data_IF_332660675367
#
_entry.id   IF_332660675367
#
_cell.length_a   1.000
_cell.length_b   1.000
_cell.length_c   1.000
_cell.angle_alpha   90.00
_cell.angle_beta   90.00
_cell.angle_gamma   90.00
#
_symmetry.space_group_name_H-M   'P 1'
#
loop_
_entity.id
_entity.type
_entity.pdbx_description
1 polymer ?
#
# COMPACT_ATOMS: atom_id res chain seq x y z
N UNK A 1 -17.83 -22.57 -14.65
CA UNK A 1 -16.58 -22.15 -14.79
C UNK A 1 -16.89 -20.61 -15.24
N UNK A 2 -17.64 -20.13 -16.76
CA UNK A 2 -17.42 -19.10 -17.09
C UNK A 2 -18.03 -17.88 -16.22
N UNK A 3 -18.82 -18.52 -15.58
CA UNK A 3 -19.95 -17.46 -14.86
C UNK A 3 -18.70 -16.60 -13.53
N UNK A 4 -18.05 -17.65 -12.86
CA UNK A 4 -16.94 -17.17 -11.98
C UNK A 4 -16.04 -16.26 -12.51
N UNK A 5 -15.79 -15.92 -13.64
CA UNK A 5 -14.51 -15.07 -14.40
C UNK A 5 -15.52 -13.87 -15.22
N UNK A 6 -16.57 -14.12 -14.92
CA UNK A 6 -17.50 -12.63 -15.80
C UNK A 6 -18.08 -12.26 -14.34
N UNK A 7 -18.37 -12.50 -13.30
CA UNK A 7 -18.46 -11.99 -11.47
C UNK A 7 -17.33 -11.48 -11.46
N UNK A 8 -16.24 -11.89 -11.39
CA UNK A 8 -15.33 -11.20 -11.16
C UNK A 8 -14.11 -10.48 -12.02
N UNK A 9 -14.87 -10.17 -13.25
CA UNK A 9 -14.02 -9.15 -14.22
C UNK A 9 -15.24 -8.35 -14.04
N UNK A 10 -16.60 -7.94 -13.72
CA UNK A 10 -17.49 -6.77 -12.89
C UNK A 10 -16.98 -6.06 -11.86
N UNK A 11 -16.16 -6.84 -10.98
CA UNK A 11 -15.53 -6.13 -9.87
C UNK A 11 -14.33 -5.55 -10.07
N UNK A 12 -13.61 -6.42 -11.33
CA UNK A 12 -12.17 -6.17 -11.54
C UNK A 12 -12.58 -4.25 -12.43
N UNK A 13 -13.17 -4.53 -13.17
CA UNK A 13 -13.67 -3.03 -14.29
C UNK A 13 -13.06 -1.77 -13.28
N UNK A 14 -13.76 -1.61 -11.95
CA UNK A 14 -13.49 -0.40 -10.97
C UNK A 14 -12.46 -0.45 -10.47
N UNK A 15 -11.30 -1.57 -9.85
CA UNK A 15 -10.62 -1.87 -9.65
C UNK A 15 -9.14 -1.25 -10.31
N UNK A 16 -9.31 -2.28 -12.13
CA UNK A 16 -8.29 -1.19 -13.12
C UNK A 16 -8.22 0.14 -13.43
N UNK A 17 -9.63 1.07 -13.18
CA UNK A 17 -9.45 2.53 -13.35
C UNK A 17 -9.00 2.73 -12.08
N UNK A 18 -9.04 2.14 -10.97
CA UNK A 18 -8.15 2.84 -9.49
C UNK A 18 -6.96 2.40 -9.62
N UNK A 19 -6.43 1.30 -9.90
CA UNK A 19 -4.92 0.94 -10.04
C UNK A 19 -4.13 1.75 -11.09
N UNK A 20 -4.57 2.32 -11.73
CA UNK A 20 -4.32 3.53 -12.60
C UNK A 20 -3.23 4.89 -12.23
N UNK A 21 -3.67 5.18 -10.47
CA UNK A 21 -3.94 6.16 -9.57
C UNK A 21 -2.13 5.71 -9.02
N UNK A 22 -1.21 6.16 -9.57
CA UNK A 22 0.14 6.41 -9.29
C UNK A 22 0.34 6.26 -7.98
N UNK A 23 1.02 5.51 -7.39
CA UNK A 23 1.62 5.58 -6.00
C UNK A 23 3.01 6.32 -5.34
N UNK A 24 2.58 7.53 -4.83
CA UNK A 24 3.61 8.60 -4.16
C UNK A 24 5.29 8.46 -4.68
N UNK A 25 5.98 8.83 -5.08
CA UNK A 25 7.24 8.64 -5.36
C UNK A 25 8.51 7.65 -4.27
N UNK A 26 8.16 8.65 -3.04
CA UNK A 26 8.26 8.57 -1.94
C UNK A 26 7.65 7.02 -0.59
N UNK A 27 6.84 6.74 -1.24
CA UNK A 27 5.83 5.50 -0.89
C UNK A 27 4.59 6.16 -0.10
N UNK A 28 3.47 5.60 0.32
CA UNK A 28 2.25 6.27 1.16
C UNK A 28 2.77 6.08 2.67
N UNK A 29 3.40 5.53 3.02
CA UNK A 29 4.09 5.78 4.34
C UNK A 29 4.87 7.01 4.81
N UNK A 30 5.40 7.30 4.41
CA UNK A 30 6.27 8.90 4.03
C UNK A 30 5.18 9.73 3.73
N UNK A 31 4.69 9.66 3.00
CA UNK A 31 3.49 11.02 2.02
C UNK A 31 2.49 11.08 3.12
N UNK A 32 2.00 9.67 3.96
CA UNK A 32 1.05 10.10 5.15
C UNK A 32 1.83 10.63 6.12
N UNK A 33 2.71 10.46 6.31
CA UNK A 33 3.41 10.66 7.84
C UNK A 33 3.67 12.23 7.64
N UNK A 34 4.52 12.85 6.61
CA UNK A 34 4.57 13.80 6.08
C UNK A 34 3.32 14.82 6.01
N UNK A 35 2.12 14.44 5.75
CA UNK A 35 1.31 15.26 5.42
C UNK A 35 0.32 15.23 6.90
N UNK A 36 0.53 14.32 7.77
CA UNK A 36 0.36 14.51 9.44
C UNK A 36 1.02 15.63 9.97
N UNK A 37 2.26 16.16 9.68
CA UNK A 37 3.20 16.91 9.83
C UNK A 37 4.17 16.13 10.82
N UNK A 38 4.16 15.03 11.18
CA UNK A 38 5.16 13.61 11.61
C UNK A 38 6.21 14.27 11.51
N UNK A 39 7.13 13.81 12.45
CA UNK A 39 8.92 13.59 12.27
C UNK A 39 8.78 12.14 12.14
N UNK A 40 10.25 11.51 11.78
CA UNK A 40 10.54 10.06 11.87
C UNK A 40 10.44 9.78 13.11
N UNK A 41 11.06 10.69 14.30
CA UNK A 41 11.39 10.43 15.39
C UNK A 41 9.66 9.88 16.08
N UNK A 42 8.87 10.90 15.84
CA UNK A 42 7.56 11.01 16.35
C UNK A 42 6.74 9.27 15.91
N UNK A 43 6.91 9.73 14.60
CA UNK A 43 6.20 8.04 14.00
C UNK A 43 7.07 6.82 14.27
N UNK A 44 8.19 6.68 15.08
CA UNK A 44 9.00 5.91 15.49
C UNK A 44 8.28 5.29 16.51
N UNK A 45 8.26 6.46 17.82
CA UNK A 45 7.69 6.18 19.29
C UNK A 45 5.98 5.76 19.33
N UNK A 46 5.47 6.13 17.63
CA UNK A 46 4.28 5.51 17.71
C UNK A 46 3.90 4.14 17.55
N UNK A 47 5.16 3.53 16.57
CA UNK A 47 5.37 2.37 15.83
C UNK A 47 6.22 1.75 17.04
N UNK A 48 6.37 1.99 17.81
CA UNK A 48 6.94 1.45 18.98
C UNK A 48 8.66 0.55 18.21
N UNK A 49 9.70 1.32 17.57
CA UNK A 49 10.64 0.75 16.77
C UNK A 49 11.07 2.33 17.14
N UNK A 50 12.86 2.10 16.73
CA UNK A 50 13.81 3.44 16.55
C UNK A 50 14.17 4.17 15.51
N UNK A 51 13.99 5.19 15.31
CA UNK A 51 14.26 6.13 14.45
C UNK A 51 15.03 6.03 12.80
N UNK A 52 16.21 5.28 13.32
CA UNK A 52 16.76 4.75 11.70
C UNK A 52 15.54 3.58 11.17
N UNK A 53 15.18 3.05 12.16
CA UNK A 53 14.26 1.72 11.22
C UNK A 53 13.07 2.30 10.70
N UNK A 54 12.63 3.45 10.62
CA UNK A 54 11.86 4.49 10.19
C UNK A 54 12.29 4.48 9.00
N UNK A 55 13.23 5.49 8.48
CA UNK A 55 14.01 5.25 7.80
C UNK A 55 14.34 4.38 6.92
N UNK A 56 14.69 3.19 7.16
CA UNK A 56 14.91 1.84 6.76
C UNK A 56 13.58 1.33 6.02
N UNK A 57 12.62 1.63 7.00
CA UNK A 57 10.93 0.76 6.51
C UNK A 57 10.67 1.99 5.06
N UNK A 58 10.84 3.50 5.22
CA UNK A 58 10.54 4.49 3.62
C UNK A 58 11.25 3.55 2.76
N UNK A 59 12.36 3.66 3.05
CA UNK A 59 13.24 3.20 1.70
C UNK A 59 13.00 1.88 1.57
N UNK A 60 12.56 1.02 2.21
CA UNK A 60 12.32 -0.63 1.62
C UNK A 60 10.96 -0.52 1.44
N UNK A 61 9.90 0.51 1.73
CA UNK A 61 8.34 0.37 1.02
C UNK A 61 9.01 1.13 -0.50
N UNK A 62 9.80 2.51 -0.42
CA UNK A 62 9.71 3.10 -2.48
C UNK A 62 10.93 2.32 -2.58
N UNK A 63 11.77 1.13 -2.18
CA UNK A 63 12.08 0.05 -3.45
C UNK A 63 11.40 -0.82 -3.23
N UNK A 64 10.37 -1.54 -2.91
CA UNK A 64 9.44 -2.46 -2.85
C UNK A 64 9.88 -3.87 -2.29
N UNK A 65 10.64 -3.52 -1.67
CA UNK A 65 11.12 -4.63 -0.60
C UNK A 65 10.70 -5.11 0.56
N UNK A 66 9.46 -3.88 1.03
CA UNK A 66 8.46 -3.69 2.04
C UNK A 66 8.09 -5.00 2.21
N UNK A 67 7.61 -5.53 3.15
CA UNK A 67 7.08 -6.91 3.70
C UNK A 67 5.51 -6.13 3.48
N UNK A 68 4.15 -7.03 3.24
CA UNK A 68 3.12 -7.17 3.67
C UNK A 68 2.78 -6.47 4.91
N UNK A 69 3.26 -7.53 6.03
CA UNK A 69 2.89 -7.38 7.37
C UNK A 69 3.66 -6.29 7.64
N UNK A 70 4.73 -5.49 7.59
CA UNK A 70 5.85 -4.53 8.06
C UNK A 70 4.65 -2.98 7.41
N UNK A 71 4.15 -3.39 6.11
CA UNK A 71 4.08 -2.12 5.56
C UNK A 71 1.95 -2.02 6.58
N UNK A 72 1.53 -3.50 6.94
CA UNK A 72 0.13 -3.58 7.60
C UNK A 72 0.47 -2.68 8.86
N UNK A 73 1.47 -2.74 9.45
CA UNK A 73 1.58 -2.13 10.85
C UNK A 73 1.99 -1.03 10.80
N UNK A 74 2.93 -0.56 9.80
CA UNK A 74 3.15 0.41 9.40
C UNK A 74 2.11 1.65 9.50
N UNK A 75 1.26 0.97 8.62
CA UNK A 75 -0.24 1.91 8.17
C UNK A 75 -1.08 1.83 9.32
N UNK A 76 -1.33 1.08 10.41
CA UNK A 76 -2.12 0.90 11.26
C UNK A 76 -1.40 1.96 12.30
N UNK A 77 -0.07 2.13 12.37
CA UNK A 77 0.44 3.54 13.26
C UNK A 77 0.46 4.48 13.17
N UNK A 78 -0.28 4.75 11.40
CA UNK A 78 -0.59 6.28 10.80
C UNK A 78 -1.86 6.08 11.45
N UNK A 79 -3.20 5.01 11.89
CA UNK A 79 -4.30 5.08 11.20
C UNK A 79 -5.22 4.94 10.24
N UNK A 80 -4.47 4.34 9.46
CA UNK A 80 -4.27 3.63 7.99
C UNK A 80 -4.87 2.54 8.19
N UNK A 81 -5.65 1.68 7.08
CA UNK A 81 -5.62 0.47 6.41
C UNK A 81 -4.85 0.15 5.32
N UNK A 82 -4.11 -1.22 5.77
CA UNK A 82 -3.34 -1.18 4.21
C UNK A 82 -4.69 -2.43 3.88
N UNK A 83 -5.06 -2.36 2.29
CA UNK A 83 -5.51 -2.88 1.41
C UNK A 83 -4.89 -3.21 0.41
N UNK A 84 -4.73 -4.59 0.19
CA UNK A 84 -3.97 -5.39 -0.88
C UNK A 84 -5.18 -6.11 -1.65
N UNK A 85 -5.04 -5.56 -3.08
CA UNK A 85 -5.38 -6.50 -4.13
C UNK A 85 -4.73 -6.72 -5.72
N UNK A 86 -5.32 -7.34 -6.06
CA UNK A 86 -4.09 -7.87 -7.22
C UNK A 86 -5.21 -7.61 -8.35
N UNK A 87 -5.10 -6.64 -9.08
CA UNK A 87 -5.89 -6.63 -10.42
C UNK A 87 -5.01 -6.71 -12.09
N UNK A 88 -6.09 -7.48 -12.48
CA UNK A 88 -5.71 -8.08 -13.79
C UNK A 88 -5.53 -6.93 -14.44
N UNK A 89 -4.27 -6.79 -15.66
CA UNK A 89 -4.35 -5.79 -16.67
C UNK A 89 -5.25 -5.84 -17.95
N UNK A 90 -6.00 -7.21 -18.49
CA UNK A 90 -7.11 -7.25 -18.82
C UNK A 90 -8.38 -8.08 -18.31
N UNK A 91 -9.43 -8.10 -18.60
CA UNK A 91 -10.24 -9.01 -18.25
C UNK A 91 -9.80 -10.72 -17.91
N UNK A 92 -10.10 -11.36 -17.22
CA UNK A 92 -9.76 -12.33 -16.85
C UNK A 92 -10.47 -13.81 -17.88
N UNK A 93 -11.30 -13.24 -18.70
CA UNK A 93 -11.71 -13.84 -19.83
C UNK A 93 -10.92 -14.21 -20.49
N UNK A 94 -9.96 -13.14 -21.00
CA UNK A 94 -9.29 -13.15 -21.89
C UNK A 94 -7.53 -12.97 -21.44
N UNK A 95 -7.10 -13.51 -20.56
CA UNK A 95 -5.94 -13.77 -19.85
C UNK A 95 -5.46 -15.60 -20.56
#
# INVERSE_FOLDING_TARGET
MKDGIRHLDSRFATLRALSHSQRPPKGWIRAIRDALGMTTAQYAKRLGVSQPRIVELERSEQGGSVTLNTLQRAAEALGCRLVYVLVPERPLAEL
#
